data_IF_671750821596
#
_entry.id   IF_671750821596
#
_cell.length_a   1.000
_cell.length_b   1.000
_cell.length_c   1.000
_cell.angle_alpha   90.00
_cell.angle_beta   90.00
_cell.angle_gamma   90.00
#
_symmetry.space_group_name_H-M   'P 1'
#
loop_
_entity.id
_entity.type
_entity.pdbx_description
1 polymer ?
#
# COMPACT_ATOMS: atom_id res chain seq x y z
N UNK A 1 -25.67 -43.97 -3.33
CA UNK A 1 -25.28 -43.69 -2.08
C UNK A 1 -23.81 -44.56 -1.81
N UNK A 2 -22.91 -44.17 -1.50
CA UNK A 2 -22.51 -42.68 -1.16
C UNK A 2 -21.29 -42.08 -1.93
N UNK A 3 -21.81 -41.04 -2.65
CA UNK A 3 -20.95 -39.59 -2.65
C UNK A 3 -19.79 -39.25 -2.72
N UNK A 4 -19.40 -38.38 -3.63
CA UNK A 4 -18.70 -38.01 -4.45
C UNK A 4 -17.89 -36.84 -4.30
N UNK A 5 -17.38 -36.64 -2.88
CA UNK A 5 -16.63 -35.33 -2.35
C UNK A 5 -15.67 -34.90 -3.13
N UNK A 6 -16.27 -34.54 -4.26
CA UNK A 6 -14.79 -33.44 -5.14
C UNK A 6 -14.49 -32.63 -3.40
N UNK A 7 -13.05 -32.46 -3.53
CA UNK A 7 -12.35 -31.91 -2.40
C UNK A 7 -11.91 -31.11 -3.39
N UNK A 8 -13.04 -29.74 -3.34
CA UNK A 8 -12.53 -28.10 -3.90
C UNK A 8 -11.44 -27.84 -3.14
N UNK A 9 -9.97 -28.00 -4.04
CA UNK A 9 -8.36 -27.44 -3.12
C UNK A 9 -9.36 -26.06 -3.51
N UNK A 10 -8.98 -25.24 -2.43
CA UNK A 10 -9.11 -23.95 -2.01
C UNK A 10 -7.50 -23.31 -2.22
N UNK A 11 -8.02 -23.03 -3.21
CA UNK A 11 -6.83 -22.02 -3.53
C UNK A 11 -6.81 -20.58 -2.71
N UNK A 12 -5.75 -20.34 -1.57
CA UNK A 12 -5.82 -19.48 -0.96
C UNK A 12 -5.05 -18.51 -1.65
N UNK A 13 -5.59 -17.30 -2.81
CA UNK A 13 -5.78 -16.77 -3.58
C UNK A 13 -5.56 -15.40 -2.49
N UNK A 14 -4.28 -14.82 -2.37
CA UNK A 14 -4.09 -13.33 -1.82
C UNK A 14 -5.43 -12.66 -2.06
N UNK A 15 -6.32 -11.76 -0.98
CA UNK A 15 -7.43 -10.78 -1.84
C UNK A 15 -6.07 -9.88 -2.82
N UNK A 16 -6.68 -9.39 -4.29
CA UNK A 16 -6.23 -8.22 -4.89
C UNK A 16 -5.76 -6.85 -4.19
N UNK A 17 -4.56 -6.59 -4.40
CA UNK A 17 -4.09 -4.67 -3.49
C UNK A 17 -4.71 -4.38 -3.85
N UNK A 18 -5.40 -3.04 -2.61
CA UNK A 18 -5.98 -2.13 -3.06
C UNK A 18 -5.03 -0.85 -3.89
N UNK A 19 -5.65 -0.25 -4.43
CA UNK A 19 -5.15 0.48 -5.36
C UNK A 19 -5.77 2.40 -5.63
N UNK A 20 -5.08 3.02 -5.46
CA UNK A 20 -5.78 4.40 -5.84
C UNK A 20 -4.75 5.11 -6.45
N UNK A 21 -4.82 6.63 -7.44
CA UNK A 21 -4.19 7.49 -7.55
C UNK A 21 -4.07 8.81 -6.09
N UNK A 22 -2.78 9.32 -5.87
CA UNK A 22 -2.71 9.76 -4.23
C UNK A 22 -1.73 11.03 -4.85
N UNK A 23 -1.40 12.12 -4.17
CA UNK A 23 -0.73 13.59 -4.37
C UNK A 23 0.48 13.23 -2.95
N UNK A 24 1.77 13.48 -3.48
CA UNK A 24 2.61 13.17 -2.86
C UNK A 24 2.38 14.45 -1.68
N UNK A 25 2.09 14.40 -0.55
CA UNK A 25 2.12 15.12 0.57
C UNK A 25 3.80 15.50 0.96
N UNK A 26 4.71 14.78 1.67
CA UNK A 26 5.43 15.06 1.61
C UNK A 26 6.74 13.79 1.67
N UNK A 27 7.97 13.99 1.17
CA UNK A 27 8.61 12.82 0.73
C UNK A 27 10.15 13.67 1.62
N UNK A 28 10.65 12.54 2.66
CA UNK A 28 11.98 13.01 3.05
C UNK A 28 12.94 12.20 2.55
N UNK A 29 13.86 12.75 1.25
CA UNK A 29 14.84 11.88 0.27
C UNK A 29 16.10 11.61 1.19
N UNK A 30 16.33 12.18 2.41
CA UNK A 30 17.74 11.80 3.30
C UNK A 30 17.13 10.31 3.99
N UNK A 31 15.99 10.57 4.43
CA UNK A 31 15.31 9.49 5.67
C UNK A 31 14.66 8.12 4.68
N UNK A 32 14.30 8.69 3.77
CA UNK A 32 13.86 7.95 2.59
C UNK A 32 11.85 7.56 2.37
N UNK A 33 11.68 8.15 3.56
CA UNK A 33 10.01 7.83 3.41
C UNK A 33 9.27 9.29 3.37
N UNK A 34 7.98 8.63 2.92
CA UNK A 34 6.77 9.98 2.78
C UNK A 34 5.43 9.64 3.44
N UNK A 35 4.64 10.60 2.80
CA UNK A 35 3.36 10.35 2.67
C UNK A 35 2.56 10.60 1.85
N UNK A 36 1.27 9.82 0.93
CA UNK A 36 0.56 10.17 0.43
C UNK A 36 -0.81 10.67 0.47
N UNK A 37 -1.65 10.97 -0.14
CA UNK A 37 -2.79 11.21 -0.06
C UNK A 37 -4.09 11.24 -0.98
N UNK A 38 -4.96 10.58 -0.11
CA UNK A 38 -6.16 10.28 -1.60
C UNK A 38 -7.51 10.17 -0.50
N UNK A 39 -8.43 10.78 -1.61
CA UNK A 39 -9.76 10.47 -0.76
C UNK A 39 -10.37 9.21 0.07
N UNK A 40 -9.82 7.67 -0.44
CA UNK A 40 -10.10 6.41 -0.32
C UNK A 40 -8.93 6.13 1.00
N UNK A 41 -7.67 6.95 1.44
CA UNK A 41 -6.66 7.14 2.46
C UNK A 41 -6.64 8.17 3.51
N UNK A 42 -7.65 7.78 4.22
CA UNK A 42 -7.77 9.07 5.31
C UNK A 42 -6.87 8.80 6.29
N UNK A 43 -6.30 10.13 6.55
CA UNK A 43 -5.10 9.96 7.23
C UNK A 43 -3.56 10.13 6.86
N UNK A 44 -3.82 9.38 5.32
CA UNK A 44 -2.66 9.57 4.15
C UNK A 44 -2.26 7.92 4.25
N UNK A 45 -1.13 7.57 3.34
CA UNK A 45 -0.42 6.40 2.94
C UNK A 45 0.78 6.76 3.28
N UNK A 46 1.42 5.12 4.29
CA UNK A 46 2.95 5.89 4.51
C UNK A 46 4.22 5.31 3.48
N UNK A 47 4.56 5.79 3.06
CA UNK A 47 6.16 4.92 2.09
C UNK A 47 7.24 5.39 1.95
N UNK A 48 7.90 3.50 1.99
CA UNK A 48 9.46 3.55 2.13
C UNK A 48 9.74 4.10 0.67
N UNK A 49 11.09 3.92 0.47
CA UNK A 49 12.01 4.25 -1.03
C UNK A 49 12.08 3.42 -1.61
N UNK A 50 11.82 2.30 -0.80
CA UNK A 50 12.07 0.88 -1.66
C UNK A 50 11.07 0.35 -2.87
N UNK A 51 9.86 0.83 -2.50
CA UNK A 51 8.86 0.70 -2.79
C UNK A 51 8.41 1.64 -4.27
N UNK A 52 8.67 2.71 -4.27
CA UNK A 52 8.64 3.55 -5.52
C UNK A 52 9.54 3.10 -6.58
N UNK A 53 9.14 2.93 -7.63
CA UNK A 53 9.52 1.63 -8.78
C UNK A 53 9.61 2.87 -10.02
N UNK A 54 10.89 3.12 -10.11
CA UNK A 54 11.66 3.64 -11.02
C UNK A 54 13.04 3.55 -11.18
N UNK A 55 14.11 3.75 -12.06
CA UNK A 55 15.27 3.49 -12.18
C UNK A 55 15.81 4.67 -11.48
N UNK A 56 17.19 5.12 -10.80
CA UNK A 56 17.91 5.38 -10.51
C UNK A 56 17.58 5.81 -9.32
N UNK A 57 17.98 7.16 -8.46
CA UNK A 57 17.50 7.92 -6.98
C UNK A 57 16.11 7.72 -6.72
N UNK A 58 15.77 6.63 -6.15
CA UNK A 58 14.08 6.80 -5.42
C UNK A 58 13.69 8.20 -5.05
N UNK A 59 13.23 9.16 -5.62
CA UNK A 59 12.63 10.17 -4.48
C UNK A 59 10.90 10.54 -5.28
N UNK A 60 10.04 11.15 -4.33
CA UNK A 60 9.13 11.74 -4.59
C UNK A 60 9.06 12.95 -4.45
N UNK A 61 8.43 14.04 -5.41
CA UNK A 61 7.89 15.46 -5.17
C UNK A 61 6.72 15.70 -4.80
N UNK A 62 6.95 16.58 -3.43
CA UNK A 62 5.21 17.11 -2.92
C UNK A 62 4.49 17.72 -3.88
N UNK A 63 3.62 17.84 -4.04
CA UNK A 63 2.26 17.99 -5.20
C UNK A 63 2.53 17.16 -6.25
N UNK A 64 3.26 15.91 -6.22
CA UNK A 64 3.37 15.09 -7.64
C UNK A 64 1.96 13.92 -7.11
N UNK A 65 1.52 14.06 -8.62
CA UNK A 65 0.45 12.70 -8.92
C UNK A 65 0.82 11.72 -8.99
N UNK A 66 0.40 10.41 -7.98
CA UNK A 66 1.43 8.86 -8.45
C UNK A 66 0.07 7.89 -8.16
N UNK A 67 0.47 6.80 -9.15
CA UNK A 67 -0.45 6.09 -8.61
C UNK A 67 -0.17 4.79 -7.63
N UNK A 68 -0.44 3.82 -6.75
CA UNK A 68 -0.15 3.19 -5.65
C UNK A 68 -0.81 1.74 -5.58
N UNK A 69 -0.22 0.80 -5.16
CA UNK A 69 -0.55 -0.69 -4.40
C UNK A 69 -0.49 0.19 -2.50
N UNK A 70 -1.56 -0.64 -2.18
CA UNK A 70 -1.46 0.07 -0.99
C UNK A 70 -2.50 -1.60 0.48
N UNK A 71 -1.35 -1.12 1.47
CA UNK A 71 -2.65 -2.53 2.15
C UNK A 71 -3.12 -0.98 3.88
N UNK A 72 -3.99 -2.01 4.14
CA UNK A 72 -5.06 -1.44 5.31
C UNK A 72 -4.70 -2.07 6.17
N UNK A 73 -3.72 -2.10 7.39
CA UNK A 73 -2.96 -2.54 8.30
C UNK A 73 -3.70 -2.82 8.99
N UNK A 74 -4.66 -2.46 9.48
CA UNK A 74 -5.76 -2.43 10.41
C UNK A 74 -6.80 -3.39 10.17
N UNK A 75 -7.60 -3.48 9.21
CA UNK A 75 -7.86 -4.29 8.21
C UNK A 75 -7.37 -5.81 8.07
N UNK A 76 -5.96 -5.35 8.27
CA UNK A 76 -5.47 -6.84 8.19
C UNK A 76 -4.86 -7.80 9.31
N UNK A 77 -4.60 -6.71 10.27
CA UNK A 77 -3.28 -7.10 11.41
C UNK A 77 -4.24 -6.58 12.79
N UNK A 78 -5.29 -5.67 12.47
CA UNK A 78 -6.22 -5.37 13.69
C UNK A 78 -5.95 -4.20 14.06
N UNK A 79 -6.67 -3.35 15.28
CA UNK A 79 -6.79 -1.99 15.73
C UNK A 79 -5.77 -1.50 15.88
N UNK A 80 -4.78 -2.08 16.03
CA UNK A 80 -3.25 -1.13 16.84
C UNK A 80 -2.32 -0.92 15.49
N UNK A 81 -3.04 -1.91 14.73
CA UNK A 81 -1.92 -1.66 13.55
C UNK A 81 -1.45 -0.59 12.68
N UNK A 82 -0.25 -0.50 12.76
CA UNK A 82 0.46 0.83 12.17
C UNK A 82 2.08 0.70 11.36
N UNK A 83 2.10 1.64 10.84
CA UNK A 83 3.21 2.13 10.15
C UNK A 83 3.69 3.31 10.46
N UNK A 84 4.19 3.34 11.54
CA UNK A 84 5.21 4.63 11.80
C UNK A 84 3.73 5.94 12.30
N UNK A 85 3.08 5.29 12.73
CA UNK A 85 1.18 6.16 13.20
C UNK A 85 0.31 6.16 12.16
N UNK A 86 0.97 5.19 11.32
CA UNK A 86 -0.38 5.30 9.63
C UNK A 86 -0.67 4.17 9.84
N UNK A 87 -2.06 4.33 9.24
CA UNK A 87 -2.94 3.31 9.49
C UNK A 87 -2.82 2.54 7.76
N UNK A 88 -2.58 2.96 6.83
CA UNK A 88 -1.95 2.42 5.50
C UNK A 88 -0.15 2.38 4.92
N UNK A 89 -0.41 1.65 4.54
CA UNK A 89 1.17 1.67 3.72
C UNK A 89 1.43 1.49 2.50
N UNK A 90 2.18 1.95 1.47
CA UNK A 90 1.93 1.62 0.01
C UNK A 90 3.25 0.33 0.23
N UNK A 91 3.07 -0.46 -0.95
CA UNK A 91 3.56 -1.59 -1.28
C UNK A 91 4.04 -1.51 -2.85
N UNK A 92 3.76 -0.61 -3.88
CA UNK A 92 4.39 0.04 -4.95
C UNK A 92 3.37 1.11 -5.07
N UNK A 93 4.63 1.93 -6.01
CA UNK A 93 4.47 3.64 -6.06
C UNK A 93 5.14 3.97 -7.50
N UNK A 94 4.07 4.33 -8.35
CA UNK A 94 4.35 4.60 -9.79
C UNK A 94 4.04 6.17 -9.67
N UNK A 95 5.43 6.89 -10.26
CA UNK A 95 5.63 8.58 -10.40
C UNK A 95 4.84 8.91 -11.57
#
# INVERSE_FOLDING_TARGET
MTDSDLVAETTFEDPPPLRASAVVREFHAEEGWGVLDAAEIPGGCWVFYSEIVVTGYRVLTPGQLVDLEYEDLVAQYGSDAHQDGYRYRATSVHP
#
